data_IF_788238583934
#
_entry.id   IF_788238583934
#
_cell.length_a   1.000
_cell.length_b   1.000
_cell.length_c   1.000
_cell.angle_alpha   90.00
_cell.angle_beta   90.00
_cell.angle_gamma   90.00
#
_symmetry.space_group_name_H-M   'P 1'
#
loop_
_entity.id
_entity.type
_entity.pdbx_description
1 polymer ?
#
# COMPACT_ATOMS: atom_id res chain seq x y z
N UNK A 1 13.69 -2.02 15.78
CA UNK A 1 12.77 -2.49 15.62
C UNK A 1 12.03 -1.94 14.49
N UNK A 2 10.88 -2.46 13.67
CA UNK A 2 10.43 -2.23 12.48
C UNK A 2 8.83 -2.55 13.09
N UNK A 3 8.07 -1.43 12.88
CA UNK A 3 6.57 -1.53 13.30
C UNK A 3 5.78 -2.45 12.11
N UNK A 4 5.55 -3.54 12.23
CA UNK A 4 4.67 -3.85 11.06
C UNK A 4 3.28 -3.57 10.96
N UNK A 5 2.80 -2.41 9.64
CA UNK A 5 1.97 -1.96 9.71
C UNK A 5 1.18 -3.01 8.38
N UNK A 6 1.63 -3.93 7.97
CA UNK A 6 0.99 -4.34 6.46
C UNK A 6 -0.47 -5.00 6.89
N UNK A 7 -1.64 -5.16 5.84
CA UNK A 7 -2.51 -5.81 5.43
C UNK A 7 -2.41 -6.92 4.64
N UNK A 8 -1.68 -8.10 5.39
CA UNK A 8 -2.03 -9.33 4.38
C UNK A 8 -2.62 -10.30 5.10
N UNK A 9 -3.26 -11.17 4.68
CA UNK A 9 -3.59 -12.08 4.91
C UNK A 9 -3.42 -13.90 3.88
N UNK A 10 -2.74 -14.67 4.36
CA UNK A 10 -2.29 -16.05 3.73
C UNK A 10 -3.59 -17.38 4.21
N UNK A 11 -3.69 -17.78 3.44
CA UNK A 11 -3.98 -18.80 3.10
C UNK A 11 -3.66 -20.11 2.45
N UNK A 12 -2.84 -21.19 2.58
CA UNK A 12 -2.16 -22.10 2.34
C UNK A 12 -2.40 -23.19 2.28
N UNK A 13 -2.85 -24.08 1.36
CA UNK A 13 -3.44 -25.11 1.31
C UNK A 13 -2.03 -26.20 0.32
N UNK A 14 -2.08 -27.42 0.97
CA UNK A 14 -0.87 -28.26 0.82
C UNK A 14 -1.67 -29.36 0.05
N UNK A 15 -1.60 -29.86 -1.27
CA UNK A 15 -1.90 -31.17 -1.66
C UNK A 15 -1.07 -31.80 -2.28
N UNK A 16 -1.20 -33.09 -2.77
CA UNK A 16 0.22 -34.00 -3.34
C UNK A 16 0.30 -33.40 -4.17
N UNK A 17 0.38 -32.28 -5.37
CA UNK A 17 0.80 -31.66 -6.34
C UNK A 17 1.73 -30.33 -5.80
N UNK A 18 1.45 -29.57 -4.54
CA UNK A 18 2.23 -28.44 -4.33
C UNK A 18 1.13 -27.66 -3.10
N UNK A 19 1.81 -26.65 -3.29
CA UNK A 19 1.09 -25.82 -2.12
C UNK A 19 0.36 -24.68 -2.97
N UNK A 20 -0.95 -24.18 -2.58
CA UNK A 20 -1.85 -23.41 -3.28
C UNK A 20 -1.65 -22.25 -2.47
N UNK A 21 -2.29 -21.06 -2.73
CA UNK A 21 -2.41 -20.07 -2.12
C UNK A 21 -3.33 -19.37 -2.09
N UNK A 22 -4.00 -18.22 -1.67
CA UNK A 22 -4.93 -17.67 -1.63
C UNK A 22 -4.64 -16.35 -0.29
N UNK A 23 -4.21 -15.22 -1.56
CA UNK A 23 -3.53 -13.98 -0.56
C UNK A 23 -4.74 -12.79 -0.68
N UNK A 24 -4.71 -12.31 0.92
CA UNK A 24 -5.18 -10.91 0.62
C UNK A 24 -4.19 -10.17 1.19
N UNK A 25 -4.31 -8.83 0.11
CA UNK A 25 -3.71 -7.46 0.35
C UNK A 25 -4.52 -6.36 0.64
N UNK A 26 -4.64 -5.49 1.51
CA UNK A 26 -5.53 -4.66 1.70
C UNK A 26 -4.67 -3.20 2.11
N UNK A 27 -5.49 -2.36 1.83
CA UNK A 27 -4.95 -1.06 2.31
C UNK A 27 -5.42 -0.19 3.97
N UNK A 28 -6.49 -0.94 4.23
CA UNK A 28 -7.38 -1.03 5.82
C UNK A 28 -6.85 -1.56 6.49
N UNK A 29 -7.09 -1.17 8.12
CA UNK A 29 -7.22 -2.55 8.82
C UNK A 29 -8.15 -3.46 9.32
N UNK A 30 -7.63 -4.49 9.81
CA UNK A 30 -8.36 -5.34 10.64
C UNK A 30 -9.02 -5.04 11.29
N UNK A 31 -9.88 -4.04 11.66
CA UNK A 31 -10.47 -3.55 12.63
C UNK A 31 -11.94 -3.33 12.23
N UNK A 32 -12.94 -3.96 13.27
CA UNK A 32 -14.40 -3.32 12.98
C UNK A 32 -14.83 -1.95 12.86
N UNK A 33 -14.29 -1.69 13.61
CA UNK A 33 -14.17 0.01 13.78
C UNK A 33 -14.14 1.46 13.22
N UNK A 34 -13.15 0.81 12.41
CA UNK A 34 -12.52 1.74 11.51
C UNK A 34 -12.69 1.27 9.95
N UNK A 35 -13.52 0.24 9.83
CA UNK A 35 -13.60 -0.83 8.63
C UNK A 35 -15.52 0.33 8.74
N UNK A 36 -15.91 1.17 8.99
CA UNK A 36 -17.30 1.57 9.29
C UNK A 36 -17.08 2.62 8.75
N UNK A 37 -15.81 3.75 8.88
CA UNK A 37 -15.55 4.84 8.76
C UNK A 37 -14.81 5.12 7.62
N UNK A 38 -13.73 4.14 7.65
CA UNK A 38 -13.31 4.25 6.28
C UNK A 38 -13.45 4.12 5.11
N UNK A 39 -12.57 4.39 3.74
CA UNK A 39 -12.95 3.80 2.18
C UNK A 39 -11.64 3.40 2.36
N UNK A 40 -11.27 1.72 2.03
CA UNK A 40 -10.29 0.82 1.60
C UNK A 40 -10.49 0.02 0.39
N UNK A 41 -9.18 -0.46 0.27
CA UNK A 41 -9.06 -1.48 -0.82
C UNK A 41 -8.61 -2.80 -0.21
N UNK A 42 -9.18 -3.73 -0.75
CA UNK A 42 -8.93 -5.19 -0.62
C UNK A 42 -8.55 -6.11 -1.61
N UNK A 43 -7.79 -6.81 -1.97
CA UNK A 43 -7.22 -7.23 -3.30
C UNK A 43 -6.90 -8.46 -2.53
N UNK A 44 -7.85 -9.87 -3.29
CA UNK A 44 -7.88 -11.21 -2.85
C UNK A 44 -7.80 -12.20 -4.54
N UNK A 45 -6.73 -12.75 -4.42
CA UNK A 45 -5.94 -13.10 -5.26
C UNK A 45 -5.76 -15.31 -4.95
N UNK A 46 -6.15 -15.87 -5.98
CA UNK A 46 -5.25 -16.89 -6.61
C UNK A 46 -4.14 -17.35 -6.80
N UNK A 47 -3.25 -16.09 -7.28
CA UNK A 47 -2.30 -16.01 -8.16
C UNK A 47 -0.82 -16.51 -7.37
N UNK A 48 -0.31 -17.79 -7.68
CA UNK A 48 0.50 -18.57 -7.04
C UNK A 48 1.96 -17.56 -6.79
N UNK A 49 2.34 -16.79 -7.82
CA UNK A 49 3.50 -15.88 -7.56
C UNK A 49 3.35 -14.61 -6.39
N UNK A 50 2.01 -14.33 -6.32
CA UNK A 50 1.54 -13.55 -5.26
C UNK A 50 2.14 -13.81 -3.80
N UNK A 51 1.35 -15.48 -3.69
CA UNK A 51 1.13 -16.63 -2.49
C UNK A 51 2.65 -16.83 -2.63
N UNK A 52 3.95 -16.89 -3.07
CA UNK A 52 4.68 -17.29 -2.86
C UNK A 52 5.65 -15.60 -2.08
N UNK A 53 5.48 -14.97 -2.78
CA UNK A 53 5.94 -13.76 -2.15
C UNK A 53 5.20 -13.37 -0.40
N UNK A 54 4.09 -13.89 -0.86
CA UNK A 54 3.26 -13.00 0.45
C UNK A 54 4.06 -14.50 1.62
N UNK A 55 4.33 -15.80 1.85
CA UNK A 55 4.84 -16.70 2.74
C UNK A 55 5.99 -16.30 2.30
N UNK A 56 6.54 -15.95 1.75
CA UNK A 56 8.29 -15.12 2.16
C UNK A 56 8.14 -13.94 2.83
N UNK A 57 7.38 -13.07 2.90
CA UNK A 57 7.24 -12.52 4.07
C UNK A 57 6.81 -12.31 5.09
N UNK A 58 5.87 -13.98 5.27
CA UNK A 58 5.09 -14.15 6.90
C UNK A 58 6.76 -14.90 7.94
N UNK A 59 7.23 -15.42 6.81
CA UNK A 59 8.66 -16.44 6.38
C UNK A 59 9.63 -15.63 7.16
N UNK A 60 10.29 -14.56 6.18
CA UNK A 60 11.16 -13.91 7.21
C UNK A 60 10.74 -12.75 8.28
N UNK A 61 9.04 -12.29 8.16
CA UNK A 61 9.31 -11.51 9.75
C UNK A 61 8.93 -12.66 10.92
N UNK A 62 8.38 -13.79 10.75
CA UNK A 62 8.52 -14.79 11.64
C UNK A 62 10.22 -14.84 12.32
N UNK A 63 11.38 -14.87 11.72
CA UNK A 63 12.74 -14.72 11.68
C UNK A 63 13.26 -13.55 12.36
N UNK A 64 12.56 -12.49 12.02
CA UNK A 64 12.65 -11.09 12.47
C UNK A 64 14.12 -10.42 11.20
N UNK A 65 13.89 -11.05 10.25
CA UNK A 65 14.32 -10.69 8.68
C UNK A 65 13.20 -9.71 8.13
N UNK A 66 13.75 -8.95 7.26
CA UNK A 66 13.22 -8.00 5.94
C UNK A 66 13.24 -8.82 5.01
N UNK A 67 12.19 -8.52 4.22
CA UNK A 67 12.16 -9.24 2.51
C UNK A 67 13.04 -8.18 1.67
N UNK A 68 14.13 -8.73 1.38
CA UNK A 68 14.54 -8.28 0.37
C UNK A 68 14.32 -7.95 -1.22
N UNK A 69 13.77 -9.05 -1.87
CA UNK A 69 13.45 -9.26 -3.02
C UNK A 69 11.81 -10.03 -2.90
N UNK A 70 11.47 -9.04 -4.17
CA UNK A 70 9.76 -9.15 -4.45
C UNK A 70 9.57 -8.40 -5.71
N UNK A 71 8.86 -9.06 -6.83
CA UNK A 71 8.61 -8.82 -7.90
C UNK A 71 7.25 -8.45 -8.13
N UNK A 72 6.46 -8.84 -7.61
CA UNK A 72 4.86 -8.18 -7.55
C UNK A 72 4.15 -7.75 -6.44
N UNK A 73 4.69 -7.53 -5.31
CA UNK A 73 4.86 -7.05 -4.14
C UNK A 73 5.13 -6.00 -3.85
N UNK A 74 4.79 -4.68 -3.58
CA UNK A 74 5.59 -3.71 -2.78
C UNK A 74 6.04 -4.18 -1.25
N UNK A 75 7.23 -4.68 -0.63
CA UNK A 75 7.64 -4.38 0.94
C UNK A 75 8.59 -3.38 1.39
N UNK A 76 8.06 -2.61 2.38
CA UNK A 76 8.77 -1.69 3.00
C UNK A 76 9.80 -2.62 4.06
N UNK A 77 10.55 -2.28 4.26
CA UNK A 77 11.23 -0.40 3.41
C UNK A 77 12.29 -0.92 2.62
N UNK A 78 12.36 -2.44 1.99
CA UNK A 78 13.50 -2.71 1.33
C UNK A 78 13.25 -2.14 -0.48
N UNK A 79 11.71 -2.68 -0.55
CA UNK A 79 11.38 -2.93 -2.04
C UNK A 79 10.56 -2.04 -2.59
N UNK A 80 9.80 -1.26 -1.40
CA UNK A 80 8.55 -0.45 -1.53
C UNK A 80 9.05 1.19 -2.30
N UNK A 81 9.81 1.58 -1.45
CA UNK A 81 10.21 3.18 -2.21
C UNK A 81 11.23 2.68 -3.63
N UNK A 82 11.73 1.71 -3.95
CA UNK A 82 12.59 1.47 -4.95
C UNK A 82 11.63 1.70 -5.83
N UNK A 83 10.92 0.45 -6.11
CA UNK A 83 9.77 0.22 -6.90
C UNK A 83 9.25 1.32 -8.00
N UNK A 84 8.50 1.84 -6.69
CA UNK A 84 7.22 3.51 -7.20
C UNK A 84 8.44 4.05 -7.70
N UNK A 85 9.75 5.10 -7.18
CA UNK A 85 10.78 5.29 -7.83
C UNK A 85 11.16 5.17 -9.50
N UNK A 86 11.45 3.49 -9.81
CA UNK A 86 11.31 3.09 -11.17
C UNK A 86 10.07 2.96 -11.75
N UNK A 87 9.08 2.99 -11.06
CA UNK A 87 7.83 3.02 -11.85
C UNK A 87 7.63 4.64 -12.47
N UNK A 88 7.92 5.57 -11.23
CA UNK A 88 8.30 7.26 -12.08
C UNK A 88 8.99 7.64 -12.77
N UNK A 89 10.42 6.86 -13.08
CA UNK A 89 11.72 6.80 -13.99
C UNK A 89 11.08 6.11 -15.03
N UNK A 90 10.62 5.19 -15.29
CA UNK A 90 9.47 4.72 -16.46
C UNK A 90 8.76 6.26 -17.11
N UNK A 91 7.39 6.41 -16.52
CA UNK A 91 7.07 7.56 -16.94
C UNK A 91 7.60 8.91 -17.40
N UNK A 92 8.60 9.17 -16.79
CA UNK A 92 9.82 10.16 -16.82
C UNK A 92 10.13 9.85 -18.27
N UNK A 93 10.87 8.70 -18.27
CA UNK A 93 11.63 8.43 -19.70
C UNK A 93 10.56 8.57 -20.99
N UNK A 94 9.20 8.19 -21.01
CA UNK A 94 8.09 7.77 -21.76
C UNK A 94 8.14 9.56 -22.02
N UNK A 95 7.74 10.60 -21.44
CA UNK A 95 7.35 11.85 -21.51
C UNK A 95 8.71 12.45 -22.35
N UNK A 96 9.94 12.16 -22.19
CA UNK A 96 11.11 12.77 -22.34
C UNK A 96 10.81 11.98 -23.99
N UNK A 97 10.43 11.29 -24.25
CA UNK A 97 10.72 10.46 -25.93
C UNK A 97 9.19 11.16 -25.95
N UNK A 98 9.10 11.60 -26.12
CA UNK A 98 7.38 12.43 -26.66
C UNK A 98 5.84 11.61 -26.04
N UNK A 99 5.82 10.69 -25.72
CA UNK A 99 4.62 9.75 -25.13
C UNK A 99 3.81 10.50 -24.13
N UNK A 100 2.45 10.35 -24.62
CA UNK A 100 1.78 10.98 -23.75
C UNK A 100 2.14 9.91 -21.78
N UNK A 101 2.35 10.64 -21.05
CA UNK A 101 2.63 10.25 -19.90
C UNK A 101 1.92 10.79 -18.67
N UNK A 102 1.38 9.91 -17.48
CA UNK A 102 0.84 10.82 -16.67
C UNK A 102 0.65 9.80 -15.14
N UNK A 103 0.72 9.92 -14.25
CA UNK A 103 0.36 9.47 -12.93
C UNK A 103 -0.82 9.76 -11.82
N UNK A 104 -1.57 8.77 -11.61
CA UNK A 104 -2.87 9.50 -10.84
C UNK A 104 -2.39 8.82 -9.00
N UNK A 105 -1.75 9.66 -7.97
CA UNK A 105 -1.51 9.21 -6.88
C UNK A 105 -2.13 9.70 -5.45
N UNK A 106 -3.11 8.38 -4.95
CA UNK A 106 -3.79 8.61 -4.16
C UNK A 106 -3.15 8.07 -2.38
N UNK A 107 -2.84 8.96 -1.47
CA UNK A 107 -2.07 8.85 -0.79
C UNK A 107 -2.97 9.93 0.82
N UNK A 108 -2.82 9.08 1.88
CA UNK A 108 -2.80 10.07 2.71
C UNK A 108 -2.28 11.14 3.07
N UNK A 109 -0.85 10.77 2.98
CA UNK A 109 0.44 11.61 3.29
C UNK A 109 1.43 11.70 2.75
N UNK A 110 2.37 13.11 2.32
CA UNK A 110 3.73 13.05 2.07
C UNK A 110 5.06 13.53 2.30
N UNK A 111 5.58 12.95 2.70
CA UNK A 111 6.46 14.22 2.87
C UNK A 111 8.18 13.41 2.52
N UNK A 112 8.11 12.32 2.24
CA UNK A 112 9.38 11.82 1.87
C UNK A 112 10.13 12.35 0.30
N UNK A 113 11.45 12.63 1.23
CA UNK A 113 11.81 13.63 0.40
C UNK A 113 11.90 12.97 -1.13
N UNK A 114 12.60 11.63 -1.30
CA UNK A 114 12.95 11.36 -2.49
C UNK A 114 11.78 11.09 -3.36
N UNK A 115 11.11 11.07 -3.24
CA UNK A 115 9.90 10.58 -3.80
C UNK A 115 9.08 12.78 -4.02
N UNK A 116 9.45 13.31 -3.22
CA UNK A 116 9.00 14.54 -3.71
C UNK A 116 9.49 15.46 -5.11
N UNK A 117 11.17 15.26 -4.63
CA UNK A 117 12.15 15.24 -5.82
C UNK A 117 11.67 14.58 -7.13
N UNK A 118 11.47 13.70 -7.39
CA UNK A 118 11.22 12.49 -8.03
C UNK A 118 10.00 13.41 -8.68
N UNK A 119 8.63 13.45 -7.85
CA UNK A 119 7.56 13.99 -8.59
C UNK A 119 8.35 15.39 -9.56
N UNK A 120 8.78 15.84 -8.84
CA UNK A 120 9.25 17.62 -9.80
C UNK A 120 9.92 17.14 -10.70
N UNK A 121 11.10 16.14 -10.44
CA UNK A 121 11.64 15.68 -12.04
C UNK A 121 10.31 15.37 -13.51
N UNK A 122 9.72 14.56 -12.61
CA UNK A 122 8.41 14.03 -13.71
C UNK A 122 7.59 15.20 -14.11
N UNK A 123 7.18 16.27 -12.67
CA UNK A 123 6.52 17.55 -14.05
C UNK A 123 7.80 18.35 -14.41
N UNK A 124 8.48 18.52 -14.11
CA UNK A 124 9.90 19.25 -15.35
C UNK A 124 9.91 17.98 -16.86
N UNK A 125 10.00 17.17 -16.54
CA UNK A 125 9.84 16.19 -17.96
C UNK A 125 8.51 16.61 -18.52
N UNK A 126 7.34 16.98 -18.44
CA UNK A 126 5.74 16.90 -18.98
C UNK A 126 4.82 16.07 -18.32
N UNK A 127 5.59 15.46 -17.54
CA UNK A 127 4.28 13.86 -17.37
C UNK A 127 3.12 14.94 -16.07
N UNK A 128 1.78 14.60 -16.75
CA UNK A 128 0.88 15.32 -15.57
C UNK A 128 0.84 14.34 -14.98
N UNK A 129 0.61 15.12 -13.57
CA UNK A 129 0.46 14.40 -11.95
C UNK A 129 -0.35 15.07 -11.42
N UNK A 130 -1.43 14.12 -10.97
CA UNK A 130 -2.97 14.10 -10.29
C UNK A 130 -2.77 13.33 -8.83
N UNK A 131 -2.81 13.98 -7.57
CA UNK A 131 -2.62 13.82 -6.80
C UNK A 131 -3.80 13.74 -5.71
N UNK A 132 -4.12 13.01 -5.01
CA UNK A 132 -5.28 12.86 -4.24
C UNK A 132 -4.69 12.61 -2.26
N UNK A 133 -4.66 13.67 -1.97
CA UNK A 133 -4.11 13.96 -0.86
C UNK A 133 -4.69 14.24 0.46
N UNK A 134 -5.02 13.83 1.35
CA UNK A 134 -5.81 14.83 2.33
C UNK A 134 -5.15 14.97 4.03
N UNK A 135 -4.21 14.37 3.40
CA UNK A 135 -3.56 14.90 4.96
C UNK A 135 -2.20 16.11 4.83
N UNK A 136 -1.42 15.16 5.88
CA UNK A 136 0.11 16.13 5.42
C UNK A 136 0.70 16.09 4.09
N UNK A 137 0.88 17.08 3.35
CA UNK A 137 1.21 17.55 2.11
C UNK A 137 2.54 18.48 2.28
N UNK A 138 3.60 17.57 2.03
CA UNK A 138 5.07 18.36 1.79
C UNK A 138 5.89 19.01 0.48
N UNK A 139 4.56 18.52 -0.94
CA UNK A 139 4.73 19.41 -1.90
C UNK A 139 3.79 20.42 -2.34
N UNK A 140 4.26 21.32 -2.83
CA UNK A 140 3.31 22.38 -3.37
C UNK A 140 2.90 21.99 -5.26
N UNK A 141 1.57 22.15 -5.42
CA UNK A 141 1.20 21.78 -6.53
C UNK A 141 1.38 23.68 -7.49
N UNK A 142 1.87 23.18 -8.64
CA UNK A 142 1.76 24.28 -9.62
C UNK A 142 2.61 25.66 -9.44
N UNK A 143 4.03 24.86 -9.35
CA UNK A 143 5.00 25.96 -9.14
C UNK A 143 5.76 26.17 -10.16
N UNK A 144 5.91 27.10 -10.99
CA UNK A 144 6.23 27.43 -12.23
C UNK A 144 7.41 26.66 -12.76
N UNK A 145 8.55 25.97 -13.61
CA UNK A 145 9.46 26.04 -13.50
C UNK A 145 9.66 24.69 -12.46
N UNK A 146 9.16 23.98 -11.31
CA UNK A 146 9.06 22.63 -10.96
C UNK A 146 8.11 21.91 -10.55
N UNK A 147 6.77 22.16 -10.37
CA UNK A 147 5.62 21.50 -10.38
C UNK A 147 4.42 21.90 -10.83
N UNK A 148 4.91 22.59 -11.96
CA UNK A 148 3.67 23.35 -13.17
C UNK A 148 2.74 22.01 -13.38
N UNK A 149 3.65 20.59 -13.53
CA UNK A 149 2.37 19.69 -14.27
C UNK A 149 1.66 18.84 -12.89
N UNK A 150 1.73 19.27 -11.64
CA UNK A 150 1.10 18.47 -10.51
C UNK A 150 0.48 19.09 -10.23
N UNK A 151 -0.95 18.69 -9.92
CA UNK A 151 -2.13 19.11 -9.60
C UNK A 151 -2.24 18.18 -8.49
N UNK A 152 -2.86 18.87 -7.17
CA UNK A 152 -3.09 18.55 -6.06
C UNK A 152 -4.51 18.75 -5.23
N UNK A 153 -5.55 17.75 -4.93
CA UNK A 153 -6.83 17.60 -4.61
C UNK A 153 -6.46 16.66 -3.34
N UNK A 154 -7.50 17.38 -2.56
CA UNK A 154 -7.64 17.17 -0.97
C UNK A 154 -8.78 16.23 -0.92
N UNK A 155 -9.62 15.39 -0.58
CA UNK A 155 -10.95 15.02 -0.12
C UNK A 155 -11.40 14.52 1.09
N UNK A 156 -12.24 15.28 1.71
CA UNK A 156 -12.79 15.03 2.96
C UNK A 156 -14.50 15.04 3.11
N UNK A 157 -14.78 13.65 2.99
CA UNK A 157 -16.22 13.82 2.92
C UNK A 157 -17.35 13.13 4.18
N UNK A 158 -18.23 12.41 4.07
CA UNK A 158 -18.29 10.86 4.63
C UNK A 158 -17.56 10.20 5.44
N UNK A 159 -16.78 9.29 4.49
CA UNK A 159 -15.50 8.39 4.96
C UNK A 159 -14.76 8.91 4.55
N UNK A 160 -13.51 8.45 5.85
CA UNK A 160 -12.41 8.92 6.01
C UNK A 160 -11.56 7.81 4.76
N UNK A 161 -11.05 8.97 3.60
CA UNK A 161 -10.19 8.90 2.31
C UNK A 161 -9.10 8.07 3.07
N UNK A 162 -9.07 6.71 3.18
CA UNK A 162 -8.01 6.07 3.44
C UNK A 162 -7.09 5.14 2.90
N UNK A 163 -7.51 4.44 1.57
CA UNK A 163 -6.95 3.65 0.45
C UNK A 163 -5.78 4.50 0.03
N UNK A 164 -4.79 3.74 -0.65
CA UNK A 164 -4.06 4.17 -1.24
C UNK A 164 -3.92 3.27 -2.83
N UNK A 165 -3.84 4.15 -3.83
CA UNK A 165 -3.66 3.80 -4.72
C UNK A 165 -2.92 4.35 -5.82
N UNK A 166 -1.98 3.60 -6.24
CA UNK A 166 -0.61 4.31 -7.17
C UNK A 166 -1.07 4.00 -8.84
N UNK A 167 -1.23 5.01 -9.62
CA UNK A 167 -0.90 4.72 -11.11
C UNK A 167 0.02 5.67 -11.57
N UNK A 168 0.39 4.59 -12.97
CA UNK A 168 1.68 5.16 -13.39
C UNK A 168 1.43 4.58 -14.87
N UNK A 169 1.06 5.52 -16.27
CA UNK A 169 0.67 5.34 -17.30
C UNK A 169 1.81 5.94 -18.13
N UNK A 170 2.66 5.24 -19.00
CA UNK A 170 3.82 4.96 -19.71
C UNK A 170 3.68 5.72 -21.35
N UNK A 171 2.16 5.99 -21.31
CA UNK A 171 2.29 6.06 -22.98
C UNK A 171 1.14 4.68 -23.85
N UNK A 172 1.83 3.46 -23.30
CA UNK A 172 1.66 2.11 -23.42
C UNK A 172 0.53 1.63 -22.70
N UNK A 173 1.00 1.44 -21.00
CA UNK A 173 0.58 0.43 -20.23
C UNK A 173 0.17 1.36 -19.27
N UNK A 174 -0.86 1.09 -18.31
CA UNK A 174 -1.19 1.37 -16.98
C UNK A 174 -0.67 0.41 -16.10
N UNK A 175 0.66 0.76 -14.94
CA UNK A 175 0.58 -0.24 -13.81
C UNK A 175 0.21 0.16 -13.01
N UNK A 176 -0.41 -0.44 -12.32
CA UNK A 176 -1.71 0.51 -11.01
C UNK A 176 -1.15 -0.62 -9.34
N UNK A 177 -1.13 -0.27 -8.76
CA UNK A 177 -0.71 -0.61 -6.98
C UNK A 177 -1.78 -0.20 -5.96
N UNK A 178 -2.64 -0.98 -5.50
CA UNK A 178 -2.62 -1.06 -3.88
C UNK A 178 -1.69 -1.08 -2.91
N UNK A 179 -1.70 -0.34 -1.56
CA UNK A 179 -0.98 -0.51 -0.73
C UNK A 179 -1.61 -0.02 0.51
N UNK A 180 -0.23 -0.21 1.75
CA UNK A 180 -0.78 0.46 3.24
C UNK A 180 -0.21 1.26 3.55
N UNK A 181 1.20 1.39 2.85
CA UNK A 181 1.91 2.68 3.04
C UNK A 181 1.99 3.97 2.33
N UNK A 182 2.15 5.25 2.77
CA UNK A 182 1.94 6.46 2.69
C UNK A 182 3.70 6.81 2.33
N UNK A 183 3.24 8.32 1.13
CA UNK A 183 4.66 8.70 0.76
C UNK A 183 5.61 9.27 1.78
N UNK A 184 5.66 8.28 3.17
CA UNK A 184 6.46 9.19 4.04
C UNK A 184 7.30 8.60 4.59
N UNK A 185 8.35 9.09 5.16
CA UNK A 185 9.58 8.57 5.19
C UNK A 185 9.60 7.16 6.21
N UNK A 186 8.87 7.28 7.57
CA UNK A 186 8.39 6.10 8.25
C UNK A 186 7.93 5.05 7.74
N UNK A 187 7.01 5.26 6.64
CA UNK A 187 6.72 4.43 5.64
C UNK A 187 7.62 3.28 4.84
N UNK A 188 7.88 4.26 4.45
CA UNK A 188 9.12 3.65 3.23
C UNK A 188 10.25 3.35 3.93
N UNK A 189 11.04 3.43 4.84
CA UNK A 189 12.00 3.03 5.49
C UNK A 189 12.16 2.38 7.00
N UNK A 190 10.64 2.87 8.02
CA UNK A 190 10.64 2.87 9.44
C UNK A 190 9.54 1.27 9.38
N UNK A 191 9.32 1.31 8.88
CA UNK A 191 8.16 0.31 8.96
C UNK A 191 8.09 -0.48 7.65
N UNK A 192 7.08 -2.31 8.48
CA UNK A 192 6.91 -3.27 7.29
C UNK A 192 5.65 -2.90 6.80
N UNK A 193 5.59 -2.27 5.39
CA UNK A 193 4.33 -2.03 4.73
C UNK A 193 4.30 -2.89 3.46
N UNK A 194 2.99 -3.15 3.13
CA UNK A 194 2.60 -4.12 1.60
C UNK A 194 1.89 -3.31 0.83
N UNK A 195 2.23 -3.30 -0.18
CA UNK A 195 1.13 -4.17 -1.35
C UNK A 195 1.49 -4.21 -2.94
N UNK A 196 0.48 -4.53 -3.74
CA UNK A 196 0.56 -5.68 -4.81
C UNK A 196 0.18 -4.67 -5.79
N UNK A 197 1.04 -5.12 -7.28
CA UNK A 197 0.53 -4.43 -8.85
C UNK A 197 -0.96 -5.50 -8.98
N UNK A 198 -1.56 -4.66 -9.54
CA UNK A 198 -2.88 -5.10 -10.06
C UNK A 198 -2.67 -5.30 -11.64
N UNK A 199 -2.66 -6.38 -11.64
CA UNK A 199 -2.65 -6.65 -13.71
C UNK A 199 -3.85 -7.42 -14.03
N UNK A 200 -4.58 -7.53 -13.43
CA UNK A 200 -6.02 -7.91 -13.87
C UNK A 200 -6.55 -6.75 -14.73
N UNK A 201 -7.14 -7.08 -16.17
CA UNK A 201 -7.50 -5.40 -16.81
C UNK A 201 -8.92 -4.76 -16.49
N UNK A 202 -9.61 -6.00 -16.20
CA UNK A 202 -10.79 -5.21 -15.49
C UNK A 202 -10.63 -4.72 -13.91
N UNK A 203 -9.55 -5.20 -13.84
CA UNK A 203 -9.49 -4.41 -11.77
C UNK A 203 -8.55 -3.46 -12.15
N UNK A 204 -7.96 -3.07 -13.09
CA UNK A 204 -6.71 -1.61 -13.79
C UNK A 204 -7.95 -0.64 -13.86
N UNK A 205 -9.15 -1.04 -15.04
CA UNK A 205 -9.95 -0.28 -15.56
C UNK A 205 -10.37 0.15 -13.75
N UNK A 206 -11.33 -0.65 -13.14
CA UNK A 206 -12.08 -0.36 -12.08
C UNK A 206 -11.75 0.76 -10.83
N UNK A 207 -9.75 0.65 -10.82
CA UNK A 207 -9.39 0.98 -10.12
C UNK A 207 -8.99 2.77 -10.72
N UNK A 208 -8.80 2.61 -11.85
CA UNK A 208 -8.72 3.98 -12.72
C UNK A 208 -9.68 4.68 -13.03
N UNK A 209 -11.41 4.02 -13.04
CA UNK A 209 -12.30 4.90 -13.09
C UNK A 209 -12.75 5.47 -11.63
N UNK A 210 -12.25 4.82 -10.39
CA UNK A 210 -12.31 4.92 -9.13
C UNK A 210 -11.32 6.63 -8.75
N UNK A 211 -10.28 6.57 -9.44
CA UNK A 211 -9.39 7.52 -9.44
C UNK A 211 -9.79 8.80 -10.36
N UNK A 212 -10.14 8.34 -11.30
CA UNK A 212 -11.06 9.54 -12.31
C UNK A 212 -12.36 10.37 -11.42
N UNK A 213 -13.08 9.37 -10.88
CA UNK A 213 -14.48 10.18 -10.05
C UNK A 213 -14.09 10.62 -9.25
N UNK A 214 -13.08 10.50 -8.17
CA UNK A 214 -12.57 11.32 -7.05
C UNK A 214 -11.91 12.60 -7.99
N UNK A 215 -10.81 12.49 -9.33
CA UNK A 215 -10.41 13.37 -9.47
C UNK A 215 -11.44 14.80 -10.09
N UNK A 216 -12.93 14.27 -9.77
CA UNK A 216 -13.99 15.25 -10.64
C UNK A 216 -14.72 15.42 -9.55
N UNK A 217 -14.40 14.85 -8.69
CA UNK A 217 -15.38 15.58 -7.04
C UNK A 217 -15.24 17.15 -6.72
N UNK A 218 -16.64 17.62 -7.30
CA UNK A 218 -16.73 18.92 -7.09
C UNK A 218 -17.63 19.74 -5.97
N UNK A 219 -17.88 18.85 -5.52
CA UNK A 219 -19.11 18.48 -4.08
C UNK A 219 -17.73 18.73 -2.85
N UNK A 220 -16.99 18.16 -2.65
CA UNK A 220 -16.36 17.65 -1.20
C UNK A 220 -14.56 18.38 -1.19
N UNK A 221 -14.05 18.13 -3.03
CA UNK A 221 -12.53 18.39 -2.98
C UNK A 221 -12.18 20.04 -3.02
N UNK A 222 -11.28 19.99 -2.36
CA UNK A 222 -10.64 21.11 -2.20
C UNK A 222 -8.92 20.81 -3.21
N UNK A 223 -8.82 21.54 -3.63
CA UNK A 223 -7.58 21.97 -4.79
C UNK A 223 -6.60 23.19 -4.37
N UNK A 224 -5.31 22.42 -4.42
CA UNK A 224 -4.07 23.20 -4.11
C UNK A 224 -3.45 24.19 -5.23
N UNK A 225 -3.31 25.36 -4.29
CA UNK A 225 -2.82 26.34 -5.50
C UNK A 225 -1.44 26.71 -5.04
N UNK A 226 -0.61 27.12 -5.87
CA UNK A 226 0.69 27.62 -5.91
C UNK A 226 1.31 28.02 -4.76
N UNK A 227 0.54 28.53 -4.03
CA UNK A 227 1.10 29.34 -2.67
C UNK A 227 0.74 28.69 -1.77
N UNK A 228 0.35 27.23 -1.82
CA UNK A 228 0.13 25.92 -0.93
C UNK A 228 -1.27 26.25 -0.12
N UNK A 229 -1.76 27.42 -0.53
CA UNK A 229 -3.38 27.55 0.28
C UNK A 229 -4.34 26.33 -0.52
N UNK A 230 -5.50 26.04 -0.10
CA UNK A 230 -6.77 25.14 -1.00
C UNK A 230 -8.20 26.05 -0.64
N UNK A 231 -8.54 25.74 -2.16
CA UNK A 231 -9.35 26.62 -2.76
C UNK A 231 -10.50 25.52 -2.77
N UNK A 232 -11.91 25.75 -1.89
CA UNK A 232 -12.81 24.84 -2.59
C UNK A 232 -13.45 24.25 -3.88
N UNK A 233 -13.14 23.50 -4.76
CA UNK A 233 -13.94 23.34 -6.33
C UNK A 233 -15.41 23.16 -6.25
N UNK A 234 -15.88 24.18 -6.82
CA UNK A 234 -17.58 24.16 -7.26
C UNK A 234 -17.80 24.12 -8.57
N UNK A 235 -18.95 23.23 -8.44
CA UNK A 235 -19.37 22.77 -9.96
C UNK A 235 -19.81 24.43 -10.66
N UNK A 236 -19.94 24.75 -11.76
CA UNK A 236 -20.06 26.04 -13.03
C UNK A 236 -21.33 25.51 -12.88
N UNK A 237 -21.99 26.45 -13.22
CA UNK A 237 -23.44 26.88 -13.51
C UNK A 237 -23.81 25.78 -14.36
N UNK A 238 -24.69 24.98 -14.23
CA UNK A 238 -25.62 23.72 -15.20
C UNK A 238 -24.13 22.57 -15.47
N UNK A 239 -23.35 22.48 -14.16
CA UNK A 239 -22.44 21.29 -14.50
C UNK A 239 -23.42 20.24 -13.18
N UNK A 240 -22.81 18.86 -13.67
CA UNK A 240 -23.68 18.09 -12.91
C UNK A 240 -22.61 18.15 -11.47
N UNK A 241 -23.50 17.75 -10.51
CA UNK A 241 -22.58 18.04 -9.34
C UNK A 241 -22.16 16.09 -9.15
N UNK A 242 -20.90 16.04 -9.04
CA UNK A 242 -20.11 14.53 -8.73
C UNK A 242 -19.65 14.25 -7.16
N UNK A 243 -19.74 13.80 -6.78
CA UNK A 243 -19.47 13.83 -4.83
C UNK A 243 -18.46 11.96 -5.41
N UNK A 244 -17.37 12.31 -5.44
CA UNK A 244 -16.68 11.22 -5.35
C UNK A 244 -16.57 9.88 -4.84
N UNK A 245 -17.28 10.07 -3.05
CA UNK A 245 -17.48 8.70 -2.27
C UNK A 245 -18.98 8.59 -2.75
N UNK A 246 -19.45 9.12 -2.51
CA UNK A 246 -21.39 8.23 -3.06
C UNK A 246 -21.45 7.74 -4.42
N UNK A 247 -20.81 8.62 -5.74
CA UNK A 247 -21.35 8.20 -6.83
C UNK A 247 -20.09 6.86 -6.65
N UNK A 248 -18.93 7.00 -6.12
CA UNK A 248 -18.37 5.54 -6.52
C UNK A 248 -18.97 4.59 -5.91
N UNK A 249 -19.82 4.62 -4.55
CA UNK A 249 -20.73 3.82 -3.97
C UNK A 249 -21.78 2.95 -5.32
N UNK A 250 -22.55 3.85 -5.96
CA UNK A 250 -23.38 3.75 -6.70
C UNK A 250 -22.60 2.79 -7.73
N UNK A 251 -21.04 3.10 -8.70
CA UNK A 251 -20.63 2.74 -9.49
C UNK A 251 -20.68 1.29 -9.08
N UNK A 252 -19.87 0.64 -7.50
CA UNK A 252 -19.89 -0.18 -7.08
C UNK A 252 -20.70 -1.21 -7.23
N UNK A 253 -21.77 -0.70 -6.67
CA UNK A 253 -23.04 -1.67 -6.43
C UNK A 253 -23.64 -1.84 -8.05
N UNK A 254 -23.68 -1.35 -8.94
CA UNK A 254 -24.47 -1.44 -10.14
C UNK A 254 -23.06 -2.47 -10.57
N UNK A 255 -22.20 -2.41 -10.84
CA UNK A 255 -21.73 -3.25 -11.41
C UNK A 255 -21.76 -4.54 -10.41
N UNK A 256 -21.68 -4.81 -9.27
CA UNK A 256 -22.14 -6.23 -8.50
C UNK A 256 -23.42 -6.65 -8.83
N UNK A 257 -24.13 -5.51 -9.10
CA UNK A 257 -26.02 -6.31 -9.48
C UNK A 257 -26.04 -6.54 -11.30
N UNK A 258 -25.10 -6.22 -12.00
CA UNK A 258 -24.76 -6.65 -12.71
C UNK A 258 -24.37 -8.06 -13.27
N UNK A 259 -23.26 -8.11 -12.28
CA UNK A 259 -22.78 -9.52 -11.96
C UNK A 259 -23.58 -10.92 -11.50
N UNK A 260 -24.08 -10.20 -10.37
CA UNK A 260 -25.05 -11.45 -10.14
C UNK A 260 -26.49 -11.38 -11.07
N UNK A 261 -26.71 -10.63 -12.28
CA UNK A 261 -27.79 -10.72 -13.62
C UNK A 261 -26.92 -11.84 -14.41
N UNK A 262 -25.78 -11.27 -14.15
CA UNK A 262 -25.13 -12.61 -15.30
C UNK A 262 -25.27 -14.32 -15.11
N UNK A 263 -25.57 -15.23 -15.77
CA UNK A 263 -25.67 -16.52 -15.55
C UNK A 263 -24.02 -16.92 -14.94
N UNK A 264 -23.74 -17.56 -14.11
CA UNK A 264 -22.78 -17.80 -13.55
C UNK A 264 -22.09 -18.79 -14.71
N UNK A 265 -20.74 -17.84 -15.07
CA UNK A 265 -19.61 -18.66 -15.87
C UNK A 265 -19.44 -20.14 -15.41
N UNK A 266 -19.84 -21.41 -15.94
CA UNK A 266 -18.86 -22.43 -15.90
C UNK A 266 -18.00 -22.43 -15.25
N UNK A 267 -17.02 -22.99 -14.29
CA UNK A 267 -15.51 -22.43 -14.01
C UNK A 267 -14.79 -23.64 -15.24
N UNK A 268 -14.37 -22.81 -15.77
CA UNK A 268 -13.26 -23.40 -16.60
C UNK A 268 -12.02 -24.21 -15.67
N UNK A 269 -12.43 -25.77 -16.03
CA UNK A 269 -11.73 -26.46 -15.36
C UNK A 269 -10.46 -26.25 -15.99
N UNK A 270 -9.07 -25.86 -15.18
CA UNK A 270 -7.71 -25.93 -15.96
C UNK A 270 -7.52 -27.32 -16.87
N UNK A 271 -7.31 -27.12 -17.59
CA UNK A 271 -6.95 -28.37 -18.48
C UNK A 271 -5.49 -28.54 -17.86
N UNK A 272 -5.46 -29.78 -17.29
CA UNK A 272 -3.94 -30.66 -17.00
C UNK A 272 -3.63 -30.83 -18.62
N UNK A 273 -2.31 -30.16 -18.51
CA UNK A 273 -1.67 -30.54 -19.55
C UNK A 273 -0.79 -32.18 -19.10
N UNK A 274 -1.18 -32.92 -19.68
CA UNK A 274 0.19 -34.15 -19.15
C UNK A 274 1.25 -33.73 -19.34
N UNK A 275 2.07 -33.04 -18.62
CA UNK A 275 3.66 -33.42 -18.83
C UNK A 275 3.91 -34.77 -19.08
N UNK A 276 4.88 -35.22 -20.02
CA UNK A 276 5.61 -36.34 -20.34
C UNK A 276 6.06 -36.63 -18.66
N UNK A 277 6.36 -37.79 -18.44
CA UNK A 277 6.74 -37.94 -17.38
C UNK A 277 8.36 -38.58 -17.74
N UNK A 278 9.58 -38.34 -17.18
CA UNK A 278 10.62 -38.76 -17.57
C UNK A 278 10.44 -40.34 -16.76
N UNK A 279 11.37 -41.17 -18.19
CA UNK A 279 11.45 -42.60 -17.41
C UNK A 279 12.60 -42.31 -16.31
N UNK A 280 11.86 -43.48 -15.62
CA UNK A 280 12.79 -43.64 -14.12
C UNK A 280 13.89 -44.36 -14.36
N UNK A 281 15.37 -44.06 -13.59
CA UNK A 281 15.92 -45.06 -13.79
C UNK A 281 15.68 -46.27 -12.86
N UNK A 282 15.86 -47.52 -13.45
CA UNK A 282 16.16 -48.56 -12.57
C UNK A 282 17.46 -48.54 -11.56
N UNK A 283 17.55 -48.44 -10.29
CA UNK A 283 18.57 -49.21 -9.49
C UNK A 283 18.44 -49.11 -8.05
N UNK A 284 17.59 -49.73 -7.25
CA UNK A 284 17.66 -49.58 -6.10
C UNK A 284 18.86 -49.89 -5.06
N UNK A 285 19.83 -48.67 -4.48
CA UNK A 285 20.61 -49.45 -3.60
C UNK A 285 20.49 -50.20 -2.40
N UNK A 286 20.84 -51.62 -1.73
CA UNK A 286 20.26 -52.30 -0.51
C UNK A 286 20.61 -51.15 0.66
N UNK A 287 19.89 -51.84 1.42
CA UNK A 287 19.94 -50.93 2.72
C UNK A 287 21.55 -51.24 3.91
N UNK A 288 22.24 -50.36 3.80
CA UNK A 288 23.41 -50.33 4.87
C UNK A 288 22.92 -49.78 6.40
N UNK A 289 23.48 -50.97 6.84
CA UNK A 289 23.15 -51.39 8.74
C UNK A 289 23.93 -50.05 9.00
N UNK A 290 23.23 -49.81 9.73
CA UNK A 290 24.28 -48.24 10.63
C UNK A 290 24.51 -49.03 12.05
N UNK A 291 25.31 -49.55 12.77
CA UNK A 291 25.93 -49.96 14.20
C UNK A 291 25.44 -48.69 14.96
N UNK A 292 24.82 -49.08 15.83
CA UNK A 292 24.42 -48.25 17.18
C UNK A 292 25.74 -48.44 17.89
N UNK A 293 25.98 -47.04 17.63
CA UNK A 293 26.58 -46.23 19.08
C UNK A 293 26.26 -46.06 20.18
N UNK A 294 27.03 -46.51 21.15
CA UNK A 294 26.27 -46.23 22.70
C UNK A 294 26.04 -44.46 23.15
N UNK A 295 24.86 -43.90 23.86
CA UNK A 295 24.57 -42.63 24.25
C UNK A 295 25.58 -42.49 25.49
N UNK A 296 26.39 -41.05 25.33
CA UNK A 296 27.01 -41.26 26.63
C UNK A 296 25.82 -39.90 27.25
N UNK A 297 26.23 -39.71 28.82
CA UNK A 297 25.16 -39.11 29.39
C UNK A 297 25.09 -37.55 29.68
N UNK A 298 23.83 -36.75 29.11
CA UNK A 298 23.73 -35.31 29.06
C UNK A 298 24.42 -34.90 31.11
N UNK A 299 25.44 -33.70 30.29
CA UNK A 299 25.59 -32.65 31.47
C UNK A 299 25.01 -32.08 32.02
N UNK A 300 24.17 -32.07 33.27
CA UNK A 300 23.25 -30.57 33.60
C UNK A 300 23.68 -29.49 33.52
N UNK A 301 22.97 -28.28 33.05
CA UNK A 301 23.63 -26.99 32.89
C UNK A 301 23.81 -26.42 34.43
N UNK A 302 24.48 -25.66 34.88
CA UNK A 302 25.05 -24.59 35.80
C UNK A 302 24.04 -23.60 35.65
N UNK A 303 23.56 -23.52 36.48
CA UNK A 303 23.06 -22.26 37.61
C UNK A 303 23.19 -21.16 37.56
N UNK A 304 23.29 -20.45 36.79
CA UNK A 304 24.22 -19.21 36.84
C UNK A 304 23.39 -18.09 37.72
N UNK A 305 23.69 -17.72 39.06
CA UNK A 305 23.30 -16.85 39.89
C UNK A 305 23.53 -15.30 39.06
N UNK A 306 21.41 -14.99 39.14
CA UNK A 306 22.17 -13.30 38.89
C UNK A 306 22.44 -12.61 39.51
N UNK A 307 23.45 -11.72 38.82
CA UNK A 307 23.95 -9.99 39.71
C UNK A 307 22.64 -9.32 39.92
N UNK A 308 22.64 -8.57 40.92
CA UNK A 308 21.68 -7.34 41.50
C UNK A 308 21.82 -6.24 40.34
N UNK A 309 20.41 -6.09 40.10
CA UNK A 309 20.46 -4.48 39.25
C UNK A 309 20.57 -3.24 40.00
N UNK A 310 21.35 -2.48 39.61
CA UNK A 310 21.69 -1.01 39.76
C UNK A 310 20.79 -0.53 40.68
N UNK A 311 20.80 0.46 41.55
CA UNK A 311 19.41 0.78 42.48
C UNK A 311 19.34 2.43 41.06
N UNK A 312 18.14 2.70 40.39
CA UNK A 312 18.02 3.85 39.98
C UNK A 312 17.48 5.14 41.14
N UNK A 313 18.76 6.04 41.22
CA UNK A 313 18.20 7.07 42.07
C UNK A 313 16.77 7.90 41.03
N UNK A 314 15.71 8.01 42.07
CA UNK A 314 14.56 8.92 42.00
C UNK A 314 15.44 10.55 41.70
N UNK A 315 15.57 11.22 41.10
CA UNK A 315 15.27 12.98 41.04
C UNK A 315 13.75 13.34 41.34
N UNK A 316 13.70 14.07 42.31
CA UNK A 316 12.56 14.82 42.54
C UNK A 316 11.89 15.63 41.89
N UNK A 317 10.85 15.80 41.41
CA UNK A 317 10.11 16.90 40.80
C UNK A 317 9.67 17.66 41.15
N UNK A 318 9.98 19.21 40.79
CA UNK A 318 9.32 20.30 41.46
C UNK A 318 7.76 20.02 41.10
N UNK A 319 7.43 20.90 42.23
CA UNK A 319 5.79 21.45 42.93
C UNK A 319 5.26 21.84 41.56
N UNK A 320 4.40 22.10 41.32
CA UNK A 320 3.05 23.13 40.64
C UNK A 320 2.99 24.13 41.48
N UNK A 321 3.37 25.39 40.70
CA UNK A 321 2.70 26.84 41.12
C UNK A 321 1.69 26.94 41.36
N UNK A 322 0.48 27.17 41.75
CA UNK A 322 -1.03 27.53 41.95
C UNK A 322 -0.66 28.74 41.28
N UNK A 323 -1.66 28.99 39.93
CA UNK A 323 -2.00 30.80 39.45
C UNK A 323 -2.91 30.72 39.02
N UNK A 324 -4.49 30.55 39.48
CA UNK A 324 -5.24 31.36 39.18
C UNK A 324 -5.32 32.54 38.54
N UNK A 325 -5.48 32.87 37.53
CA UNK A 325 -5.80 34.50 36.94
C UNK A 325 -6.12 33.47 35.36
N UNK A 326 -7.64 34.13 35.50
CA UNK A 326 -9.14 33.84 34.65
C UNK A 326 -8.41 35.46 33.48
N UNK A 327 -8.11 34.55 32.30
CA UNK A 327 -8.24 34.86 30.94
C UNK A 327 -8.95 34.62 29.81
N UNK A 328 -10.25 34.41 29.48
CA UNK A 328 -10.64 33.81 28.58
C UNK A 328 -9.89 33.98 26.85
N UNK A 329 -9.75 32.93 26.37
CA UNK A 329 -9.34 32.73 24.93
C UNK A 329 -9.95 32.41 24.33
N UNK A 330 -10.78 32.16 23.07
CA UNK A 330 -11.66 31.15 22.60
C UNK A 330 -10.74 30.15 21.63
N UNK A 331 -11.65 29.02 21.86
CA UNK A 331 -11.00 27.61 21.33
C UNK A 331 -10.36 27.67 19.89
N UNK A 332 -8.85 27.34 20.05
CA UNK A 332 -8.00 26.34 18.67
C UNK A 332 -9.50 25.61 17.60
N UNK A 333 -10.56 25.57 17.63
CA UNK A 333 -11.61 24.93 17.03
C UNK A 333 -12.02 25.34 15.68
N UNK A 334 -11.85 27.36 15.78
CA UNK A 334 -12.57 28.02 14.91
C UNK A 334 -11.92 28.50 13.88
N UNK A 335 -10.60 27.90 13.68
CA UNK A 335 -10.09 28.68 12.25
C UNK A 335 -9.40 27.05 11.39
N UNK A 336 -9.74 26.00 10.74
CA UNK A 336 -9.91 25.46 10.05
C UNK A 336 -10.80 25.19 8.79
#
# INVERSE_FOLDING_TARGET
>A
DYKVHSKLTLITQKSKEGYSYITQIGTGNYNEKTSELYTDYSFITADHGIGEEASNVFQNLAVQKLTEESDRMLVAPLRFKSVLLEEMDRVIAAARMGRPASMILKNNSISDRDIILKLQEASCAGVRIDMIVRGICCVRAGVPGKTENLHICSLVGRYLEHGRIYSFFDGAHTRIYIASGDFLTRNTECRVEVGVRVEDPVLVRKLTDILQLQLRDNVNAREMRADGSYQKVKAAPGEPLVNGQMDMYDLLRDDWLARDAAPAAEPEQPEIKASERPSEPETRPEPVQVAEQPAEPAKQPATVKAAPAPAVQSTPIPHAVDRTERHGHPSLFQRL
#
